data_IF_053844758314
#
_entry.id   IF_053844758314
#
_cell.length_a   1.000
_cell.length_b   1.000
_cell.length_c   1.000
_cell.angle_alpha   90.00
_cell.angle_beta   90.00
_cell.angle_gamma   90.00
#
_symmetry.space_group_name_H-M   'P 1'
#
loop_
_entity.id
_entity.type
_entity.pdbx_description
1 polymer ?
#
# COMPACT_ATOMS: atom_id res chain seq x y z
N UNK A 1 -19.50 3.84 -5.01
CA UNK A 1 -19.70 3.76 -3.22
C UNK A 1 -20.97 4.97 -3.16
N UNK A 2 -21.83 4.68 -1.86
CA UNK A 2 -22.97 5.36 -1.78
C UNK A 2 -22.51 5.97 -0.26
N UNK A 3 -22.79 7.76 -0.35
CA UNK A 3 -23.17 8.41 0.32
C UNK A 3 -24.51 8.82 0.91
N UNK A 4 -24.61 8.76 2.27
CA UNK A 4 -26.05 8.61 2.51
C UNK A 4 -25.93 9.46 3.66
N UNK A 5 -27.09 11.04 3.80
CA UNK A 5 -27.96 11.63 4.85
C UNK A 5 -28.75 12.43 4.42
N UNK A 6 -30.21 12.20 4.97
CA UNK A 6 -31.51 12.51 4.67
C UNK A 6 -31.91 14.08 4.14
N UNK A 7 -32.78 14.44 3.83
CA UNK A 7 -33.89 13.68 3.76
C UNK A 7 -35.02 14.35 2.83
N UNK A 8 -35.92 13.66 1.57
CA UNK A 8 -36.17 12.68 1.30
C UNK A 8 -36.16 12.85 0.31
N UNK A 9 -36.91 12.39 -1.34
CA UNK A 9 -38.11 12.10 -1.16
C UNK A 9 -37.99 10.63 -2.24
N UNK A 10 -38.78 9.41 -1.98
CA UNK A 10 -40.20 9.19 -1.30
C UNK A 10 -40.49 8.27 -0.30
N UNK A 11 -39.14 7.56 0.52
CA UNK A 11 -39.71 6.82 1.79
C UNK A 11 -39.09 7.32 2.77
N UNK A 12 -38.36 8.70 3.12
CA UNK A 12 -37.93 8.78 4.49
C UNK A 12 -36.50 9.01 4.48
N UNK A 13 -35.94 7.63 4.89
CA UNK A 13 -34.77 7.11 5.36
C UNK A 13 -33.77 7.77 5.32
N UNK A 14 -33.06 7.93 3.48
CA UNK A 14 -31.77 8.46 2.97
C UNK A 14 -32.02 8.94 1.87
N UNK A 15 -31.02 9.92 1.68
CA UNK A 15 -30.99 10.94 0.59
C UNK A 15 -29.26 10.54 0.08
N UNK A 16 -28.87 10.50 -1.06
CA UNK A 16 -27.79 10.37 -1.88
C UNK A 16 -26.98 11.81 -1.43
N UNK A 17 -25.95 11.81 -1.36
CA UNK A 17 -24.83 12.53 -1.29
C UNK A 17 -23.85 12.99 -2.03
N UNK A 18 -23.26 11.41 -2.72
CA UNK A 18 -22.59 11.30 -3.58
C UNK A 18 -21.93 10.46 -3.75
N UNK A 19 -22.22 9.64 -5.06
CA UNK A 19 -21.75 8.69 -5.59
C UNK A 19 -20.27 8.55 -6.08
N UNK A 20 -19.47 7.55 -6.27
CA UNK A 20 -17.83 7.59 -6.88
C UNK A 20 -18.20 6.40 -7.41
N UNK A 21 -17.90 6.22 -8.49
CA UNK A 21 -17.27 4.90 -9.07
C UNK A 21 -16.19 4.95 -9.63
N UNK A 22 -16.08 3.04 -9.71
CA UNK A 22 -14.80 2.78 -10.13
C UNK A 22 -14.60 1.83 -10.78
N UNK A 23 -13.71 1.14 -11.70
CA UNK A 23 -13.61 0.13 -12.38
C UNK A 23 -11.96 -0.70 -12.10
N UNK A 24 -12.50 -2.12 -12.13
CA UNK A 24 -11.20 -2.72 -11.72
C UNK A 24 -10.39 -2.83 -13.61
N UNK A 25 -9.50 -2.34 -13.37
CA UNK A 25 -8.66 -2.53 -14.68
C UNK A 25 -7.63 -4.06 -14.80
N UNK A 26 -7.77 -4.37 -16.10
CA UNK A 26 -6.97 -5.66 -16.17
C UNK A 26 -5.64 -5.97 -15.78
N UNK A 27 -5.71 -7.11 -14.82
CA UNK A 27 -4.54 -7.57 -14.66
C UNK A 27 -4.27 -7.24 -13.17
N UNK A 28 -5.26 -6.64 -12.20
CA UNK A 28 -5.33 -6.03 -10.99
C UNK A 28 -4.17 -4.72 -10.82
N UNK A 29 -4.17 -4.06 -11.94
CA UNK A 29 -3.73 -2.89 -12.21
C UNK A 29 -4.19 -2.07 -11.58
N UNK A 30 -3.29 -0.58 -10.82
CA UNK A 30 -3.53 0.88 -10.89
C UNK A 30 -3.05 1.61 -11.55
N UNK A 31 -3.19 3.08 -11.37
CA UNK A 31 -2.64 4.10 -12.53
C UNK A 31 -1.52 4.38 -12.51
N UNK A 32 -0.40 3.98 -11.28
CA UNK A 32 1.32 4.41 -11.54
C UNK A 32 1.80 2.78 -12.27
N UNK A 33 0.86 1.64 -12.53
CA UNK A 33 1.29 0.83 -13.12
C UNK A 33 1.63 -0.56 -12.51
N UNK A 34 1.22 -0.18 -11.42
CA UNK A 34 1.62 -1.38 -10.45
C UNK A 34 0.39 -2.79 -10.32
N UNK A 35 0.70 -3.95 -10.18
CA UNK A 35 -0.39 -5.07 -9.97
C UNK A 35 -0.57 -4.43 -8.08
N UNK A 36 -1.72 -4.09 -7.48
CA UNK A 36 -2.42 -4.16 -6.32
C UNK A 36 -3.20 -5.61 -5.97
N UNK A 37 -3.20 -5.63 -4.59
CA UNK A 37 -4.08 -7.05 -3.92
C UNK A 37 -3.34 -7.97 -3.99
N UNK A 38 -2.27 -8.26 -3.92
CA UNK A 38 -1.22 -9.32 -3.80
C UNK A 38 -0.78 -9.38 -2.38
N UNK A 39 -0.98 -8.68 -1.30
CA UNK A 39 -0.97 -8.71 -0.43
C UNK A 39 -2.12 -8.40 0.59
N UNK A 40 -2.50 -9.31 1.57
CA UNK A 40 -3.69 -9.42 2.85
C UNK A 40 -3.30 -9.97 3.52
N UNK A 41 -3.53 -9.74 5.00
CA UNK A 41 -3.78 -10.69 6.09
C UNK A 41 -4.73 -11.77 5.98
N UNK A 42 -3.92 -13.05 6.51
CA UNK A 42 -4.73 -14.02 6.46
C UNK A 42 -5.15 -14.14 8.49
N UNK A 43 -5.87 -15.10 8.35
CA UNK A 43 -7.11 -14.68 9.94
C UNK A 43 -6.87 -16.72 10.16
N UNK A 44 -7.02 -16.53 11.18
CA UNK A 44 -7.05 -18.11 12.52
C UNK A 44 -8.51 -18.45 11.88
N UNK A 45 -8.80 -19.30 11.54
CA UNK A 45 -10.52 -19.76 11.58
C UNK A 45 -11.19 -19.62 9.82
N UNK A 46 -10.22 -18.84 9.15
CA UNK A 46 -10.65 -18.42 8.25
C UNK A 46 -10.61 -18.95 6.73
N UNK A 47 -11.11 -19.61 6.09
CA UNK A 47 -10.57 -20.07 5.15
C UNK A 47 -10.54 -19.45 4.25
N UNK A 48 -9.17 -19.14 2.70
CA UNK A 48 -9.44 -18.40 1.57
C UNK A 48 -9.69 -19.67 0.73
N UNK A 49 -10.89 -19.60 0.00
CA UNK A 49 -11.26 -20.12 -0.78
C UNK A 49 -10.23 -21.13 -2.44
N UNK A 50 -9.29 -19.78 -2.55
CA UNK A 50 -8.50 -19.72 -3.30
C UNK A 50 -6.91 -20.65 -3.03
N UNK A 51 -7.14 -21.01 -1.57
CA UNK A 51 -5.77 -21.42 -0.65
C UNK A 51 -4.52 -20.68 -1.32
N UNK A 52 -4.54 -19.25 -1.55
CA UNK A 52 -3.38 -18.54 -1.37
C UNK A 52 -2.98 -17.83 -0.06
N UNK A 53 -2.17 -19.27 0.56
CA UNK A 53 -0.90 -19.24 1.04
C UNK A 53 0.10 -18.40 0.95
N UNK A 54 0.87 -17.72 1.95
CA UNK A 54 1.81 -17.11 2.12
C UNK A 54 2.90 -17.26 3.18
N UNK A 55 4.37 -16.78 3.43
CA UNK A 55 4.94 -17.16 4.79
C UNK A 55 4.86 -15.91 5.35
N UNK A 56 3.57 -14.92 5.44
CA UNK A 56 3.60 -14.37 6.49
C UNK A 56 2.38 -15.39 7.33
N UNK A 57 2.82 -15.03 8.82
CA UNK A 57 2.32 -15.41 10.10
C UNK A 57 0.25 -15.36 10.13
N UNK A 58 -0.61 -16.03 10.23
CA UNK A 58 -2.01 -16.14 10.16
C UNK A 58 -2.26 -14.96 11.44
N UNK A 59 -3.41 -14.22 11.59
CA UNK A 59 -3.36 -13.24 12.56
C UNK A 59 -4.64 -13.19 13.28
N UNK A 60 -4.76 -12.98 14.73
CA UNK A 60 -6.52 -12.98 15.24
C UNK A 60 -7.44 -12.35 14.54
N UNK A 61 -8.66 -12.89 14.23
CA UNK A 61 -9.65 -11.92 14.31
C UNK A 61 -10.34 -10.71 14.84
N UNK A 62 -9.58 -10.40 16.05
CA UNK A 62 -9.65 -9.24 16.46
C UNK A 62 -8.82 -8.36 15.90
N UNK A 63 -7.67 -8.12 15.17
CA UNK A 63 -7.58 -7.19 14.22
C UNK A 63 -8.30 -6.39 13.04
N UNK A 64 -9.46 -7.79 12.42
CA UNK A 64 -10.59 -7.01 12.02
C UNK A 64 -11.83 -6.86 12.01
N UNK A 65 -12.36 -7.54 13.14
CA UNK A 65 -13.65 -8.05 13.87
C UNK A 65 -13.80 -7.42 15.30
N UNK A 66 -14.29 -6.96 16.29
CA UNK A 66 -14.91 -6.82 17.10
C UNK A 66 -15.35 -7.57 18.49
N UNK A 67 -14.81 -7.76 19.91
CA UNK A 67 -14.88 -8.37 20.42
C UNK A 67 -14.28 -9.76 20.32
N UNK A 68 -13.07 -9.89 19.24
CA UNK A 68 -12.16 -10.91 19.04
C UNK A 68 -10.84 -10.78 20.19
N UNK A 69 -10.30 -11.62 19.99
CA UNK A 69 -9.00 -11.99 20.33
C UNK A 69 -7.53 -10.94 19.31
N UNK A 70 -7.00 -9.93 20.09
CA UNK A 70 -6.06 -9.51 18.76
C UNK A 70 -4.49 -9.77 18.55
N UNK A 71 -3.91 -9.54 17.86
CA UNK A 71 -2.55 -9.90 17.49
C UNK A 71 -1.65 -8.89 18.60
N UNK A 72 -2.15 -8.00 19.52
CA UNK A 72 -1.74 -7.68 20.97
C UNK A 72 -2.17 -8.24 22.34
N UNK A 73 -0.85 -8.53 23.02
CA UNK A 73 -1.03 -9.30 24.36
C UNK A 73 -1.95 -8.86 24.75
N UNK A 74 -2.69 -9.37 25.27
CA UNK A 74 -4.00 -9.31 26.22
C UNK A 74 -4.85 -7.94 26.17
N UNK A 75 -4.82 -7.31 24.91
CA UNK A 75 -5.76 -6.44 24.47
C UNK A 75 -6.74 -6.85 23.69
N UNK A 76 -7.93 -6.32 23.77
CA UNK A 76 -9.55 -6.53 23.31
C UNK A 76 -9.64 -5.48 23.02
N UNK A 77 -10.15 -4.81 21.43
CA UNK A 77 -10.73 -3.25 21.43
C UNK A 77 -12.32 -3.91 22.11
N UNK A 78 -12.35 -2.63 22.59
CA UNK A 78 -13.87 -2.55 23.21
C UNK A 78 -14.92 -1.77 22.27
N UNK A 79 -16.03 -3.47 22.97
CA UNK A 79 -17.63 -3.26 22.23
C UNK A 79 -18.38 -2.72 22.42
N UNK A 80 -18.72 -1.45 21.40
CA UNK A 80 -20.04 -0.84 22.18
C UNK A 80 -21.04 -1.78 22.67
N UNK A 81 -21.84 -1.01 23.88
CA UNK A 81 -23.44 -1.92 24.35
C UNK A 81 -24.37 -1.33 23.98
N UNK A 82 -25.21 -1.73 23.94
CA UNK A 82 -25.58 -3.11 23.68
C UNK A 82 -24.70 -4.49 22.97
N UNK A 83 -23.95 -5.26 23.33
CA UNK A 83 -22.83 -6.06 22.06
C UNK A 83 -23.29 -6.51 21.08
N UNK A 84 -24.77 -6.75 21.07
CA UNK A 84 -25.22 -7.08 19.51
C UNK A 84 -25.16 -6.27 18.64
N UNK A 85 -25.07 -4.58 18.46
CA UNK A 85 -24.25 -3.33 17.72
C UNK A 85 -23.17 -3.22 17.48
N UNK A 86 -22.08 -4.18 18.32
CA UNK A 86 -20.48 -3.68 18.33
C UNK A 86 -19.97 -5.31 18.04
N UNK A 87 -20.55 -6.31 18.18
CA UNK A 87 -20.14 -7.43 18.20
C UNK A 87 -20.06 -8.44 16.90
N UNK A 88 -18.29 -8.64 16.47
CA UNK A 88 -18.43 -9.16 14.82
C UNK A 88 -18.27 -7.64 13.52
N UNK A 89 -19.16 -6.37 14.27
CA UNK A 89 -18.46 -5.54 13.63
C UNK A 89 -16.91 -5.10 12.98
N UNK A 90 -16.69 -3.96 12.32
CA UNK A 90 -15.20 -3.48 11.62
C UNK A 90 -15.36 -1.91 11.81
N UNK A 91 -14.50 -1.31 11.52
CA UNK A 91 -14.21 -0.22 10.66
C UNK A 91 -13.97 -0.51 9.37
N UNK A 92 -14.22 0.76 8.93
CA UNK A 92 -13.64 1.12 7.46
C UNK A 92 -12.94 2.19 7.15
N UNK A 93 -11.45 2.15 7.24
CA UNK A 93 -10.86 3.81 6.48
C UNK A 93 -11.57 4.37 4.99
N UNK A 94 -12.53 4.71 4.30
CA UNK A 94 -12.41 5.17 3.07
C UNK A 94 -11.59 6.27 2.65
N UNK A 95 -11.21 6.49 1.46
CA UNK A 95 -10.62 7.58 1.35
C UNK A 95 -10.37 7.47 -0.24
N UNK A 96 -10.89 8.42 -1.14
CA UNK A 96 -10.59 9.44 -2.59
C UNK A 96 -8.96 9.49 -2.78
N UNK A 97 -8.69 8.92 -3.47
CA UNK A 97 -6.64 9.13 -3.64
C UNK A 97 -6.45 9.33 -4.75
N UNK A 98 -6.77 10.61 -5.23
CA UNK A 98 -6.23 11.16 -6.62
C UNK A 98 -4.88 11.00 -6.57
N UNK A 99 -4.53 10.73 -8.23
CA UNK A 99 -3.06 10.00 -8.52
C UNK A 99 -2.10 10.88 -9.41
N UNK A 100 -1.72 11.66 -9.07
CA UNK A 100 -1.40 12.33 -9.71
C UNK A 100 0.35 11.70 -10.66
N UNK A 101 -0.35 11.20 -11.71
CA UNK A 101 0.46 9.99 -12.92
C UNK A 101 1.57 10.74 -13.78
N UNK A 102 1.17 11.88 -14.41
CA UNK A 102 1.92 12.43 -15.20
C UNK A 102 3.03 13.40 -14.37
N UNK A 103 3.29 13.90 -12.82
CA UNK A 103 4.39 14.40 -12.16
C UNK A 103 5.02 12.58 -12.10
N UNK A 104 4.06 11.71 -11.40
CA UNK A 104 4.85 10.42 -10.99
C UNK A 104 6.14 9.89 -12.26
N UNK A 105 5.95 10.21 -13.30
CA UNK A 105 6.89 9.47 -14.52
C UNK A 105 7.37 10.77 -14.66
N UNK A 106 7.09 12.00 -15.08
CA UNK A 106 8.02 12.91 -14.58
C UNK A 106 9.24 13.26 -13.97
N UNK A 107 9.25 12.67 -12.58
CA UNK A 107 10.04 12.34 -11.57
C UNK A 107 10.58 11.27 -11.88
N UNK A 108 9.90 9.85 -12.45
CA UNK A 108 10.79 8.89 -12.59
C UNK A 108 11.58 9.19 -14.22
N UNK A 109 11.28 9.80 -14.42
CA UNK A 109 12.21 10.50 -15.77
C UNK A 109 13.25 11.36 -15.40
N UNK A 110 12.96 12.02 -14.39
CA UNK A 110 14.31 12.85 -14.04
C UNK A 110 15.27 12.33 -12.74
N UNK A 111 14.97 11.37 -12.53
CA UNK A 111 15.22 9.98 -11.57
C UNK A 111 16.65 9.64 -11.99
N UNK A 112 15.58 8.80 -13.43
CA UNK A 112 16.97 8.05 -14.36
C UNK A 112 17.86 9.21 -15.62
N UNK A 113 17.36 10.81 -15.66
CA UNK A 113 18.39 11.46 -16.05
C UNK A 113 19.36 11.73 -15.13
N UNK A 114 19.03 11.61 -13.66
CA UNK A 114 20.69 12.13 -12.91
C UNK A 114 21.38 10.42 -12.87
N UNK A 115 20.53 9.12 -12.47
CA UNK A 115 21.50 8.32 -12.77
C UNK A 115 22.00 8.11 -13.92
N UNK A 116 21.97 8.48 -15.04
CA UNK A 116 22.43 8.06 -16.39
C UNK A 116 24.00 9.03 -16.69
N UNK A 117 24.19 9.88 -15.11
CA UNK A 117 25.09 10.63 -15.01
C UNK A 117 26.00 10.22 -13.74
N UNK A 118 25.25 9.31 -12.78
CA UNK A 118 26.24 8.53 -11.59
C UNK A 118 26.96 7.44 -11.52
N UNK A 119 27.59 7.31 -11.25
CA UNK A 119 28.87 6.28 -11.29
C UNK A 119 28.10 4.60 -10.82
N UNK A 120 26.91 5.33 -9.61
CA UNK A 120 26.45 4.40 -8.87
C UNK A 120 25.30 3.73 -10.07
N UNK A 121 24.74 4.32 -10.92
CA UNK A 121 24.25 3.66 -12.06
C UNK A 121 25.04 1.93 -12.64
N UNK A 122 26.05 2.01 -12.42
CA UNK A 122 26.29 0.69 -12.98
C UNK A 122 26.46 0.06 -11.91
N UNK A 123 26.33 0.04 -10.26
CA UNK A 123 26.42 -1.08 -9.28
C UNK A 123 24.42 -1.58 -8.82
N UNK A 124 23.75 -0.13 -9.98
CA UNK A 124 22.35 -0.53 -9.12
C UNK A 124 21.90 -1.64 -10.45
N UNK A 125 22.31 -1.49 -11.61
CA UNK A 125 22.23 -1.97 -12.81
C UNK A 125 23.20 -2.31 -13.78
N UNK A 126 24.17 -3.17 -13.68
CA UNK A 126 25.16 -3.47 -14.63
C UNK A 126 25.05 -3.31 -15.76
N UNK A 127 25.67 -2.94 -16.88
CA UNK A 127 25.63 -2.70 -18.03
C UNK A 127 25.23 -3.56 -19.31
N UNK A 128 24.06 -3.70 -19.06
CA UNK A 128 23.53 -4.64 -20.38
C UNK A 128 22.32 -5.73 -19.31
N UNK A 129 22.45 -5.57 -18.03
CA UNK A 129 21.33 -6.98 -17.25
C UNK A 129 19.82 -6.09 -17.79
N UNK A 130 19.50 -4.80 -18.33
CA UNK A 130 18.04 -4.39 -18.87
C UNK A 130 17.96 -5.01 -20.18
N UNK A 131 18.54 -5.54 -20.60
CA UNK A 131 18.55 -6.42 -22.13
C UNK A 131 18.15 -7.85 -21.94
N UNK A 132 18.26 -7.78 -20.36
CA UNK A 132 17.81 -9.80 -20.18
C UNK A 132 16.09 -9.94 -19.39
N UNK A 133 16.16 -8.31 -19.40
CA UNK A 133 14.46 -8.21 -18.95
C UNK A 133 13.37 -8.69 -19.77
N UNK A 134 12.37 -9.10 -19.31
CA UNK A 134 11.28 -9.29 -19.86
C UNK A 134 9.98 -8.32 -19.98
N UNK A 135 9.49 -7.74 -20.89
CA UNK A 135 10.32 -7.53 -22.24
C UNK A 135 11.38 -6.28 -21.90
N UNK A 136 12.17 -6.64 -22.58
CA UNK A 136 14.13 -6.11 -22.72
C UNK A 136 13.49 -4.39 -22.52
N UNK A 137 14.75 -3.59 -21.62
CA UNK A 137 14.26 -1.92 -21.61
C UNK A 137 15.54 -1.27 -22.57
N UNK A 138 15.08 0.06 -22.82
CA UNK A 138 16.56 0.63 -22.75
C UNK A 138 16.97 1.05 -21.26
N UNK A 139 18.65 1.24 -21.14
CA UNK A 139 19.35 2.01 -19.88
C UNK A 139 18.10 2.64 -19.33
N UNK A 140 17.69 3.85 -19.78
CA UNK A 140 17.35 4.82 -19.25
C UNK A 140 15.71 4.38 -18.76
N UNK A 141 14.90 4.06 -19.50
CA UNK A 141 13.62 2.75 -19.12
C UNK A 141 13.89 1.80 -18.16
N UNK A 142 14.95 1.62 -18.10
CA UNK A 142 15.39 0.16 -16.76
C UNK A 142 15.36 0.71 -15.54
N UNK A 143 16.42 1.82 -15.90
CA UNK A 143 16.54 3.19 -14.41
C UNK A 143 15.39 3.73 -13.90
N UNK A 144 13.99 4.28 -14.67
CA UNK A 144 13.25 4.43 -14.70
C UNK A 144 12.33 3.14 -13.41
N UNK A 145 12.28 2.24 -14.05
CA UNK A 145 11.61 1.47 -13.71
C UNK A 145 11.92 0.70 -12.33
N UNK A 146 13.77 0.78 -12.23
CA UNK A 146 14.29 0.72 -11.29
C UNK A 146 13.96 1.40 -9.89
N UNK A 147 13.85 3.01 -10.10
CA UNK A 147 13.69 3.84 -9.04
C UNK A 147 11.79 3.54 -9.03
N UNK A 148 11.42 3.13 -9.42
CA UNK A 148 9.49 3.23 -9.37
C UNK A 148 9.72 1.67 -8.22
N UNK A 149 10.74 0.90 -9.02
CA UNK A 149 10.42 -0.81 -7.65
C UNK A 149 10.71 -0.27 -6.42
N UNK A 150 12.43 0.51 -6.36
CA UNK A 150 13.00 0.67 -5.56
C UNK A 150 11.97 1.92 -3.99
N UNK A 151 10.92 2.91 -4.91
CA UNK A 151 9.93 3.10 -4.16
C UNK A 151 9.03 2.27 -4.02
N UNK A 152 8.26 1.74 -4.73
CA UNK A 152 7.32 0.83 -3.84
C UNK A 152 7.72 -0.44 -2.98
N UNK A 153 8.75 -1.31 -3.35
CA UNK A 153 8.87 -2.15 -2.79
C UNK A 153 8.56 -3.58 -4.04
N UNK A 154 8.13 -3.47 -5.08
CA UNK A 154 8.06 -3.96 -6.18
C UNK A 154 7.78 -3.72 -7.32
N UNK A 155 8.42 -4.37 -8.29
CA UNK A 155 8.22 -3.83 -10.06
C UNK A 155 6.87 -3.78 -10.16
N UNK A 156 6.39 -3.23 -11.04
CA UNK A 156 5.19 -3.31 -11.78
C UNK A 156 4.38 -4.11 -11.62
N UNK A 157 4.97 -5.06 -12.67
CA UNK A 157 4.26 -6.85 -12.58
C UNK A 157 3.68 -7.36 -11.28
N UNK A 158 4.53 -6.75 -10.09
CA UNK A 158 4.20 -7.49 -9.11
C UNK A 158 5.39 -8.16 -8.19
N UNK A 159 6.29 -8.64 -9.06
CA UNK A 159 7.66 -9.34 -8.51
C UNK A 159 8.16 -8.35 -7.55
N UNK A 160 8.22 -8.32 -6.21
CA UNK A 160 8.84 -8.33 -4.84
C UNK A 160 10.72 -8.12 -4.80
N UNK A 161 11.29 -6.69 -4.76
CA UNK A 161 12.33 -6.56 -4.58
C UNK A 161 12.81 -7.43 -3.27
N UNK A 162 12.61 -7.37 -2.57
CA UNK A 162 13.11 -8.53 -1.31
C UNK A 162 13.36 -10.45 -2.07
N UNK A 163 12.92 -10.69 -2.84
CA UNK A 163 13.30 -11.76 -4.05
C UNK A 163 13.82 -11.37 -5.17
N UNK A 164 13.58 -10.72 -6.05
CA UNK A 164 14.47 -10.14 -7.15
C UNK A 164 14.55 -8.79 -7.15
N UNK A 165 15.98 -8.64 -6.18
CA UNK A 165 16.06 -6.74 -5.84
C UNK A 165 16.42 -5.73 -7.49
N UNK A 166 16.93 -6.34 -8.60
CA UNK A 166 17.56 -6.04 -9.70
C UNK A 166 17.16 -6.43 -11.14
N UNK A 167 15.72 -6.99 -11.11
CA UNK A 167 15.32 -7.60 -12.43
C UNK A 167 13.90 -7.53 -12.24
N UNK A 168 12.65 -7.23 -12.77
CA UNK A 168 11.17 -7.30 -12.68
C UNK A 168 10.70 -8.84 -13.47
N UNK A 169 12.34 -9.30 -13.99
CA UNK A 169 12.03 -10.46 -14.49
C UNK A 169 12.93 -11.60 -14.16
N UNK A 170 12.80 -12.45 -12.89
CA UNK A 170 13.66 -13.52 -12.62
C UNK A 170 13.25 -14.92 -12.97
N UNK A 171 14.51 -15.54 -13.19
CA UNK A 171 14.50 -16.73 -13.73
C UNK A 171 14.72 -17.81 -12.11
N UNK A 172 14.26 -19.13 -12.22
CA UNK A 172 12.79 -19.26 -12.87
C UNK A 172 11.68 -18.17 -12.11
N UNK A 173 10.39 -17.94 -13.25
CA UNK A 173 9.62 -16.88 -12.43
C UNK A 173 8.70 -17.45 -11.47
N UNK A 174 8.05 -15.83 -10.74
CA UNK A 174 7.60 -16.22 -9.86
C UNK A 174 6.29 -16.30 -9.31
N UNK A 175 5.40 -16.87 -9.91
CA UNK A 175 4.33 -17.30 -9.65
C UNK A 175 3.14 -16.62 -8.49
N UNK A 176 1.91 -16.78 -8.71
CA UNK A 176 1.74 -16.00 -8.26
C UNK A 176 1.02 -16.11 -6.52
N UNK A 177 1.24 -16.99 -6.12
CA UNK A 177 1.88 -17.53 -4.37
C UNK A 177 2.69 -16.88 -4.22
N UNK A 178 4.12 -17.50 -5.03
CA UNK A 178 5.57 -16.69 -4.38
C UNK A 178 5.60 -15.42 -4.56
N UNK A 179 4.85 -14.77 -5.04
CA UNK A 179 4.66 -13.10 -4.90
C UNK A 179 4.20 -12.25 -3.16
N UNK A 180 3.76 -13.37 -2.27
CA UNK A 180 4.08 -12.84 -1.25
C UNK A 180 5.17 -13.93 -0.09
N UNK A 181 5.93 -14.51 -0.69
CA UNK A 181 6.66 -15.34 0.09
C UNK A 181 8.03 -14.79 0.56
N UNK A 182 7.76 -13.97 1.28
CA UNK A 182 8.91 -13.00 2.00
C UNK A 182 9.18 -12.74 2.95
N UNK A 183 10.47 -12.14 3.65
CA UNK A 183 10.63 -11.35 5.00
C UNK A 183 11.76 -10.23 4.21
N UNK A 184 12.29 -9.50 5.37
CA UNK A 184 13.12 -8.84 5.12
C UNK A 184 14.20 -8.90 6.87
N UNK A 185 14.12 -10.02 7.21
CA UNK A 185 14.88 -10.05 8.57
C UNK A 185 16.51 -10.46 7.90
N UNK A 186 16.30 -11.15 6.75
CA UNK A 186 17.82 -11.33 5.97
C UNK A 186 18.43 -9.93 5.04
N UNK A 187 17.65 -9.10 5.20
CA UNK A 187 17.78 -7.26 4.46
C UNK A 187 17.56 -5.87 5.55
N UNK A 188 18.63 -6.47 6.85
CA UNK A 188 18.39 -5.52 7.89
C UNK A 188 18.80 -4.43 7.37
N UNK A 189 19.67 -3.78 5.98
CA UNK A 189 20.08 -2.72 6.00
C UNK A 189 18.92 -2.38 4.12
N UNK A 190 18.60 -3.06 3.94
CA UNK A 190 17.32 -2.46 2.66
C UNK A 190 18.66 -2.48 1.34
N UNK A 191 19.32 -3.56 1.23
CA UNK A 191 20.20 -3.40 -0.52
C UNK A 191 19.24 -4.01 -0.89
N UNK A 192 18.35 -4.85 -0.57
CA UNK A 192 17.46 -5.60 -1.44
C UNK A 192 16.05 -4.90 -1.61
N UNK A 193 15.38 -4.48 -1.08
CA UNK A 193 14.27 -3.70 -0.49
C UNK A 193 14.25 -2.70 0.48
N UNK A 194 14.75 -1.60 -0.11
CA UNK A 194 14.86 -0.45 0.91
C UNK A 194 13.56 -0.04 1.84
N UNK A 195 14.19 0.11 2.91
CA UNK A 195 13.94 0.21 4.31
C UNK A 195 12.50 1.50 4.21
N UNK A 196 12.71 2.35 3.03
CA UNK A 196 11.81 3.70 2.85
C UNK A 196 10.90 3.55 2.02
N UNK A 197 11.08 1.64 1.13
CA UNK A 197 9.82 1.74 0.16
C UNK A 197 8.72 1.34 0.50
N UNK A 198 7.30 2.07 0.16
CA UNK A 198 6.13 2.05 0.26
C UNK A 198 5.83 0.60 1.09
N UNK A 199 5.81 -0.47 0.73
CA UNK A 199 5.36 -1.61 1.10
C UNK A 199 6.14 -2.16 2.16
N UNK A 200 7.73 -1.85 2.59
CA UNK A 200 8.25 -2.16 3.74
C UNK A 200 7.90 -1.27 5.00
N UNK A 201 7.65 -0.07 4.61
CA UNK A 201 6.60 0.71 5.65
C UNK A 201 5.49 0.63 6.06
N UNK A 202 4.74 0.15 4.89
CA UNK A 202 3.27 -0.17 5.34
C UNK A 202 3.01 -1.95 5.96
N UNK A 203 3.69 -2.58 6.17
CA UNK A 203 3.98 -3.78 6.02
C UNK A 203 5.33 -4.07 6.34
N UNK A 204 6.35 -4.23 7.80
CA UNK A 204 7.44 -4.39 8.31
C UNK A 204 7.70 -6.07 8.02
N UNK A 205 6.95 -6.73 8.35
CA UNK A 205 7.05 -8.13 7.96
C UNK A 205 7.62 -8.54 9.73
N UNK A 206 8.78 -9.08 9.39
CA UNK A 206 9.73 -9.62 10.19
C UNK A 206 10.88 -8.90 10.47
N UNK A 207 11.33 -7.19 9.89
CA UNK A 207 12.27 -7.07 9.80
C UNK A 207 12.17 -6.32 11.48
N UNK A 208 13.58 -5.85 11.84
CA UNK A 208 13.69 -5.33 13.06
C UNK A 208 13.37 -3.89 13.33
N UNK A 209 12.04 -4.04 13.60
CA UNK A 209 11.37 -2.34 14.01
C UNK A 209 12.28 -1.29 15.22
N UNK A 210 11.74 -0.47 15.38
CA UNK A 210 11.72 0.31 17.05
C UNK A 210 10.90 -0.08 17.95
N UNK A 211 9.53 -0.07 17.40
CA UNK A 211 8.15 -0.32 17.88
C UNK A 211 8.08 -1.81 18.24
N UNK A 212 9.00 -2.56 18.93
CA UNK A 212 8.98 -3.91 19.57
C UNK A 212 7.70 -4.39 19.09
N UNK A 213 7.08 -5.50 18.76
CA UNK A 213 6.33 -6.38 18.71
C UNK A 213 5.07 -5.94 17.78
N UNK A 214 5.11 -4.90 16.85
CA UNK A 214 4.07 -3.95 16.27
C UNK A 214 4.39 -4.75 14.87
N UNK A 215 5.29 -5.25 14.70
CA UNK A 215 4.76 -6.07 13.22
C UNK A 215 3.75 -6.02 12.78
N UNK A 216 3.67 -7.10 13.19
CA UNK A 216 1.68 -7.92 12.89
C UNK A 216 0.62 -7.60 13.46
N UNK A 217 0.84 -6.39 14.12
CA UNK A 217 -0.73 -5.96 14.80
C UNK A 217 -0.97 -5.00 14.39
N UNK A 218 -0.52 -4.46 13.52
CA UNK A 218 -1.61 -2.92 12.44
C UNK A 218 -1.74 -3.72 10.84
N UNK A 219 -2.24 -4.72 11.09
CA UNK A 219 -2.63 -5.65 9.61
C UNK A 219 -4.05 -4.31 9.21
N UNK A 220 -4.18 -4.62 7.77
CA UNK A 220 -5.43 -4.25 7.50
C UNK A 220 -5.84 -4.96 6.25
N UNK A 221 -7.33 -5.39 6.09
CA UNK A 221 -7.56 -5.52 5.00
C UNK A 221 -8.06 -4.34 3.80
N UNK A 222 -7.62 -4.61 2.39
CA UNK A 222 -7.72 -3.48 1.60
C UNK A 222 -8.43 -4.35 0.70
N UNK A 223 -9.49 -3.11 0.34
CA UNK A 223 -10.45 -3.10 -1.37
C UNK A 223 -10.42 -2.14 -1.92
N UNK A 224 -9.16 -1.53 -2.71
CA UNK A 224 -9.05 -0.71 -3.81
C UNK A 224 -9.80 -0.64 -4.95
N UNK A 225 -10.01 0.51 -5.45
CA UNK A 225 -10.88 0.39 -6.70
C UNK A 225 -10.57 1.77 -7.74
N UNK A 226 -9.69 1.39 -8.78
CA UNK A 226 -9.19 2.40 -9.51
C UNK A 226 -10.85 3.30 -9.94
N UNK A 227 -10.61 4.80 -9.86
CA UNK A 227 -11.36 5.36 -10.44
C UNK A 227 -10.98 6.70 -11.48
N UNK A 228 -11.91 7.15 -12.70
CA UNK A 228 -10.87 7.80 -13.43
C UNK A 228 -10.39 6.87 -14.63
N UNK A 229 -10.45 7.89 -16.23
CA UNK A 229 -9.97 6.99 -17.48
C UNK A 229 -8.31 6.59 -16.70
N UNK A 230 -8.03 4.84 -17.60
CA UNK A 230 -6.56 4.29 -17.43
C UNK A 230 -5.14 5.71 -18.04
N UNK A 231 -4.53 5.33 -17.79
CA UNK A 231 -3.37 5.99 -17.78
C UNK A 231 -2.36 5.41 -19.29
N UNK A 232 -2.53 5.95 -19.91
CA UNK A 232 -1.71 5.74 -21.67
C UNK A 232 -0.60 6.92 -21.61
N UNK A 233 0.40 6.14 -21.05
CA UNK A 233 1.97 6.61 -21.65
C UNK A 233 2.61 6.87 -23.00
N UNK A 234 1.79 6.53 -23.92
CA UNK A 234 1.36 6.68 -25.75
C UNK A 234 0.68 7.95 -25.66
N UNK A 235 -0.41 8.23 -24.98
CA UNK A 235 -1.36 9.04 -25.31
C UNK A 235 -1.83 9.88 -23.64
N UNK A 236 -0.94 10.28 -23.38
CA UNK A 236 -1.45 10.89 -21.93
C UNK A 236 -2.28 12.26 -21.80
N UNK A 237 -3.50 11.76 -21.49
CA UNK A 237 -4.96 13.03 -21.31
C UNK A 237 -4.82 13.09 -19.91
N UNK A 238 -4.95 14.42 -20.02
CA UNK A 238 -5.04 15.05 -18.47
C UNK A 238 -6.43 14.65 -17.77
N UNK A 239 -6.71 14.22 -16.96
CA UNK A 239 -8.27 14.02 -16.28
C UNK A 239 -7.97 13.43 -14.76
N UNK A 240 -8.54 13.91 -14.28
CA UNK A 240 -8.70 13.38 -12.77
C UNK A 240 -8.98 11.42 -12.51
N UNK A 241 -7.65 11.32 -11.58
CA UNK A 241 -7.71 9.67 -11.83
C UNK A 241 -7.11 9.34 -10.15
N UNK A 242 -7.37 8.46 -10.07
CA UNK A 242 -6.69 7.51 -8.76
C UNK A 242 -7.57 6.22 -8.26
N UNK A 243 -7.52 6.10 -6.94
CA UNK A 243 -8.21 5.09 -6.08
C UNK A 243 -9.35 5.11 -5.01
N UNK A 244 -10.33 4.45 -5.59
CA UNK A 244 -11.14 4.40 -3.96
C UNK A 244 -10.40 3.86 -3.23
N UNK A 245 -9.75 3.97 -2.05
CA UNK A 245 -9.10 3.29 -1.09
C UNK A 245 -10.25 2.70 0.04
N UNK A 246 -10.55 1.57 0.29
CA UNK A 246 -11.61 0.75 1.48
C UNK A 246 -10.14 -0.11 2.63
N UNK A 247 -10.31 0.87 3.78
CA UNK A 247 -9.45 -0.04 4.36
C UNK A 247 -9.99 -0.75 5.60
N UNK A 248 -9.60 -1.87 6.07
CA UNK A 248 -10.69 -2.22 6.98
C UNK A 248 -10.44 -2.88 8.05
N UNK A 249 -10.51 -2.67 9.60
CA UNK A 249 -9.65 -3.14 10.79
C UNK A 249 -10.60 -3.03 12.03
N UNK A 250 -9.97 -3.63 12.75
CA UNK A 250 -10.63 -3.74 14.49
C UNK A 250 -10.71 -2.10 15.33
N UNK A 251 -9.79 -1.02 14.67
CA UNK A 251 -9.42 -0.23 15.48
C UNK A 251 -8.59 0.93 14.43
N UNK A 252 -9.18 1.76 14.13
CA UNK A 252 -8.67 2.57 13.28
C UNK A 252 -7.22 3.63 13.58
N UNK A 253 -7.50 4.27 15.28
CA UNK A 253 -5.73 4.39 15.92
C UNK A 253 -5.19 3.56 15.88
N UNK A 254 -5.65 2.22 16.36
CA UNK A 254 -4.25 1.36 16.61
C UNK A 254 -4.23 0.51 15.01
N UNK A 255 -4.54 0.58 14.29
CA UNK A 255 -4.20 0.29 13.01
C UNK A 255 -3.50 0.87 11.67
N UNK A 256 -5.37 1.70 11.20
CA UNK A 256 -5.43 2.66 10.24
C UNK A 256 -4.05 4.01 10.71
N UNK A 257 -4.90 4.81 11.07
CA UNK A 257 -3.84 6.19 11.80
C UNK A 257 -2.74 5.55 12.12
N UNK A 258 -2.13 4.76 12.75
CA UNK A 258 -0.99 4.39 13.37
C UNK A 258 0.11 3.62 12.01
N UNK A 259 -0.21 3.57 10.82
CA UNK A 259 0.28 2.94 9.64
C UNK A 259 0.40 4.30 8.91
N UNK A 260 -0.79 5.45 9.04
CA UNK A 260 -0.49 6.52 8.03
C UNK A 260 0.28 7.58 8.39
N UNK A 261 0.33 7.67 10.00
CA UNK A 261 1.03 8.67 10.55
C UNK A 261 2.31 8.31 11.02
N UNK A 262 2.79 7.07 12.09
CA UNK A 262 3.72 6.82 12.20
C UNK A 262 4.76 5.82 11.38
N UNK A 263 4.10 5.48 10.54
CA UNK A 263 4.92 4.79 9.49
C UNK A 263 5.11 5.15 7.91
N UNK A 264 3.63 6.03 7.36
CA UNK A 264 3.65 6.42 6.15
C UNK A 264 4.01 7.90 6.25
N UNK A 265 3.78 8.63 7.50
CA UNK A 265 4.40 10.14 6.90
C UNK A 265 5.41 10.36 7.90
N UNK A 266 5.60 9.82 9.15
CA UNK A 266 7.23 10.32 10.12
C UNK A 266 8.16 8.67 9.60
N UNK A 267 7.66 7.25 9.64
CA UNK A 267 8.89 6.43 9.60
C UNK A 267 9.59 5.94 10.57
N UNK A 268 8.70 6.09 11.54
CA UNK A 268 9.02 5.86 13.23
C UNK A 268 9.35 4.37 13.66
N UNK A 269 9.32 3.80 12.91
CA UNK A 269 9.75 2.11 12.70
C UNK A 269 11.72 1.74 12.70
N UNK A 270 12.04 2.42 11.88
CA UNK A 270 13.28 2.36 11.60
C UNK A 270 13.92 3.46 11.57
N UNK A 271 15.24 4.40 12.63
CA UNK A 271 15.51 5.61 12.90
C UNK A 271 16.37 6.33 11.20
N UNK A 272 16.67 5.29 10.64
CA UNK A 272 17.54 5.67 9.14
C UNK A 272 16.54 6.89 8.20
N UNK A 273 15.15 6.37 8.27
CA UNK A 273 13.55 6.47 7.71
C UNK A 273 12.99 8.10 8.51
N UNK A 274 13.23 7.82 9.73
CA UNK A 274 12.76 8.44 10.60
C UNK A 274 12.95 10.19 9.99
N UNK A 275 11.69 10.97 10.00
CA UNK A 275 11.65 12.53 9.10
C UNK A 275 11.58 12.51 7.88
N UNK A 276 11.67 11.23 6.89
CA UNK A 276 11.26 10.94 5.32
C UNK A 276 9.86 10.46 5.55
N UNK A 277 9.07 10.95 4.91
CA UNK A 277 7.91 10.32 4.37
C UNK A 277 7.59 9.42 3.66
N UNK A 278 6.85 8.58 3.17
CA UNK A 278 6.36 7.88 2.25
C UNK A 278 6.79 8.39 0.70
N UNK A 279 7.62 7.51 -0.01
CA UNK A 279 7.76 7.70 -1.31
C UNK A 279 6.33 8.16 -2.41
N UNK A 280 5.35 7.15 -1.83
CA UNK A 280 4.22 7.12 -2.77
C UNK A 280 2.87 7.51 -2.09
N UNK A 281 2.74 7.29 -0.91
CA UNK A 281 1.45 7.74 -0.29
C UNK A 281 2.01 8.89 1.20
N UNK A 282 3.28 9.49 1.09
CA UNK A 282 3.40 10.21 1.89
C UNK A 282 3.51 11.60 1.67
N UNK A 283 2.81 12.78 2.87
CA UNK A 283 2.45 14.03 2.80
C UNK A 283 3.84 14.83 2.36
N UNK A 284 4.27 14.82 1.28
CA UNK A 284 5.55 15.58 0.44
C UNK A 284 5.52 16.50 0.23
N UNK A 285 6.34 17.84 0.83
CA UNK A 285 7.10 18.64 0.74
C UNK A 285 8.27 19.07 -0.43
N UNK A 286 8.10 19.22 -1.46
CA UNK A 286 9.42 19.74 -2.46
C UNK A 286 10.68 20.42 -1.45
N UNK A 287 10.32 21.24 -0.49
CA UNK A 287 11.26 21.89 0.68
C UNK A 287 12.35 20.68 1.61
N UNK A 288 11.22 19.37 1.78
CA UNK A 288 11.78 18.25 2.70
C UNK A 288 11.82 17.16 2.42
N UNK A 289 11.14 17.17 1.33
CA UNK A 289 11.15 15.58 0.80
C UNK A 289 12.49 14.76 0.55
N UNK A 290 12.22 13.49 0.94
CA UNK A 290 13.97 12.87 0.48
C UNK A 290 13.43 11.32 0.22
N UNK A 291 13.40 10.53 -0.54
CA UNK A 291 14.29 9.40 -0.51
C UNK A 291 15.60 8.50 -1.26
N UNK A 292 15.55 7.65 -0.24
CA UNK A 292 17.12 7.44 0.07
C UNK A 292 16.88 5.74 -0.29
N UNK A 293 18.16 4.93 -1.21
CA UNK A 293 18.11 3.42 -0.83
C UNK A 293 19.47 3.46 -0.90
N UNK A 294 20.22 2.06 -0.50
CA UNK A 294 21.65 1.63 -0.61
C UNK A 294 21.86 1.21 -1.92
N UNK A 295 23.02 1.21 -2.30
CA UNK A 295 23.77 0.89 -3.74
C UNK A 295 25.10 0.45 -3.16
N UNK A 296 25.29 -0.93 -2.43
CA UNK A 296 26.55 -0.97 -2.17
C UNK A 296 26.57 -0.72 -0.59
N UNK A 297 28.10 -0.17 -0.58
CA UNK A 297 27.94 0.64 0.53
C UNK A 297 27.75 2.39 0.69
N UNK A 298 27.33 2.77 -0.90
CA UNK A 298 27.10 4.09 -1.50
C UNK A 298 25.44 4.32 -1.00
N UNK A 299 24.95 5.25 -1.48
CA UNK A 299 23.78 5.80 -1.38
C UNK A 299 22.90 6.45 -2.37
N UNK A 300 22.04 6.16 -3.07
CA UNK A 300 21.46 7.17 -3.92
C UNK A 300 20.13 7.99 -3.55
N UNK A 301 20.19 9.09 -3.44
CA UNK A 301 19.04 10.14 -3.16
C UNK A 301 18.36 11.10 -4.00
N UNK A 302 17.33 11.21 -4.00
CA UNK A 302 16.28 11.83 -4.66
C UNK A 302 15.44 12.82 -3.86
N UNK A 303 15.00 14.09 -4.19
CA UNK A 303 14.49 15.36 -3.03
C UNK A 303 13.95 16.04 -4.00
N UNK A 304 13.35 16.88 -3.54
CA UNK A 304 12.20 17.94 -3.92
C UNK A 304 11.03 18.09 -5.17
N UNK A 305 10.34 16.24 -4.74
CA UNK A 305 9.23 16.16 -5.34
C UNK A 305 7.96 16.49 -4.40
N UNK A 306 7.04 16.43 -4.67
CA UNK A 306 5.72 16.44 -4.33
C UNK A 306 5.17 15.55 -3.76
N UNK A 307 3.91 15.33 -3.18
CA UNK A 307 3.17 13.84 -2.86
C UNK A 307 2.37 13.66 -4.61
N UNK A 308 2.93 12.42 -4.66
CA UNK A 308 2.00 11.73 -5.75
C UNK A 308 0.21 11.33 -5.98
N UNK A 309 0.11 11.87 -4.96
CA UNK A 309 -1.16 10.84 -4.36
C UNK A 309 -1.86 12.32 -3.22
N UNK A 310 -3.17 12.42 -3.25
CA UNK A 310 -3.68 13.32 -2.65
C UNK A 310 -5.03 13.14 -2.16
N UNK A 311 -5.28 12.92 -1.21
CA UNK A 311 -6.69 12.54 -0.57
C UNK A 311 -7.90 13.87 -0.81
N UNK A 312 -8.78 13.59 -1.67
CA UNK A 312 -9.67 14.83 -2.06
C UNK A 312 -10.99 14.34 -1.26
N UNK A 313 -11.00 13.23 -0.46
CA UNK A 313 -11.67 13.21 0.51
C UNK A 313 -11.70 11.69 1.41
N UNK A 314 -13.18 11.68 2.60
CA UNK A 314 -12.49 10.63 3.17
C UNK A 314 -13.89 10.24 4.08
N UNK A 315 -14.08 9.01 4.92
CA UNK A 315 -14.20 8.73 6.12
C UNK A 315 -14.27 7.57 7.06
N UNK A 316 -14.80 8.02 7.94
CA UNK A 316 -14.81 6.39 8.71
C UNK A 316 -15.97 5.98 9.16
N UNK A 317 -16.40 4.60 8.88
CA UNK A 317 -17.75 4.06 8.90
C UNK A 317 -17.31 3.21 9.35
N UNK A 318 -18.79 2.55 10.43
CA UNK A 318 -18.71 1.42 10.98
C UNK A 318 -19.47 0.71 10.11
N UNK A 319 -19.23 -1.17 10.01
CA UNK A 319 -19.56 -1.84 9.27
C UNK A 319 -20.15 -3.25 10.26
N UNK A 320 -21.27 -2.56 10.84
CA UNK A 320 -22.01 -3.70 11.84
C UNK A 320 -22.72 -4.82 11.26
N UNK A 321 -22.61 -5.96 12.31
CA UNK A 321 -22.55 -7.13 12.25
C UNK A 321 -24.02 -7.91 11.42
N UNK A 322 -24.54 -8.66 11.27
CA UNK A 322 -25.44 -8.82 10.31
C UNK A 322 -26.57 -8.55 11.61
N UNK A 323 -26.18 -9.19 12.76
CA UNK A 323 -27.21 -9.30 14.31
C UNK A 323 -27.24 -7.94 14.39
N UNK A 324 -26.47 -7.14 14.42
CA UNK A 324 -26.34 -5.30 14.64
C UNK A 324 -27.34 -4.57 13.64
N UNK A 325 -27.40 -5.30 12.68
CA UNK A 325 -28.11 -4.57 11.26
C UNK A 325 -29.61 -5.41 12.13
N UNK A 326 -30.11 -6.87 11.92
CA UNK A 326 -31.30 -7.60 12.57
C UNK A 326 -31.38 -6.38 13.68
N UNK A 327 -31.03 -6.28 14.79
CA UNK A 327 -30.98 -5.27 16.06
C UNK A 327 -32.13 -4.20 15.68
N UNK A 328 -31.05 -3.18 14.84
CA UNK A 328 -31.45 -1.91 14.67
C UNK A 328 -32.47 -1.58 13.61
N UNK A 329 -33.13 -2.59 12.76
CA UNK A 329 -34.45 -3.30 11.79
C UNK A 329 -35.12 -3.66 12.84
N UNK A 330 -35.19 -3.92 14.29
CA UNK A 330 -36.45 -4.08 15.30
C UNK A 330 -36.86 -3.03 16.35
N UNK A 331 -36.17 -1.87 16.51
CA UNK A 331 -36.64 -0.74 17.12
C UNK A 331 -37.40 0.08 16.60
#
# INVERSE_FOLDING_TARGET
MYFLSGVDSARGAFRLRAALDGEAFKGDLVHFGYRDSIAQPQFYGVHDPDDRRDDQPFVELGAMLLGHATPIENLRWQVPQPNVLGFNGSFNAFRVLEQQVEEFEDFLTACADKLMKDPLSEQLLPPGDEAQWEPPMTRHAALREMVAAKMLGRWRNGVPLALSPTSPSPTPPIGNAGLNDYGYSTDPDGQRCPIGSHMRRSNPRDARTVQRNTNHTRRLVRRGMPYGPHYDPAHPVKAERGLLGSFMCASLTGQFEAIQYDWTNLGLQDPRITGANDPILGNNDPRFSRFSFPVGDNAVTFRGFSSFVHTKGGAYFFQPSMSAIRHLASL
#
